data_IF_653675831320
#
_entry.id   IF_653675831320
#
_cell.length_a   1.000
_cell.length_b   1.000
_cell.length_c   1.000
_cell.angle_alpha   90.00
_cell.angle_beta   90.00
_cell.angle_gamma   90.00
#
_symmetry.space_group_name_H-M   'P 1'
#
loop_
_entity.id
_entity.type
_entity.pdbx_description
1 polymer ?
#
# COMPACT_ATOMS: atom_id res chain seq x y z
CA UNK A 3 -72.28 49.02 51.86
CA UNK A 4 -70.34 46.98 54.45
CA UNK A 5 -71.99 46.71 57.87
CA UNK A 6 -69.69 46.04 60.84
CA UNK A 7 -70.52 45.47 64.52
CA UNK A 8 -69.97 48.31 67.01
CA UNK A 9 -67.75 47.48 70.02
CA UNK A 10 -69.95 46.42 72.98
CA UNK A 11 -67.88 48.10 75.71
CA UNK A 12 -66.47 51.65 75.76
CA UNK A 13 -64.42 53.69 78.22
CA UNK A 14 -66.73 56.71 78.07
CA UNK A 15 -70.43 57.67 77.52
CA UNK A 16 -72.05 54.80 75.61
CA UNK A 17 -73.99 55.04 72.38
CA UNK A 18 -76.82 52.76 71.22
CA UNK A 19 -76.11 49.09 71.98
CA UNK A 20 -72.99 49.78 74.08
CA UNK A 21 -72.18 49.61 77.77
CA UNK A 22 -69.59 51.58 79.72
CA UNK A 23 -66.68 49.53 81.08
CA UNK A 24 -66.67 49.27 84.86
CA UNK A 25 -63.08 49.60 86.12
CA UNK A 26 -62.02 48.20 89.49
CA UNK A 27 -62.83 50.70 92.23
CA UNK A 28 -61.24 51.22 95.62
CA UNK A 29 -63.61 50.21 98.39
CA UNK A 30 -64.90 47.41 96.20
CA UNK A 31 -64.55 43.75 97.17
CA UNK A 32 -61.55 42.28 95.27
CA UNK A 33 -62.75 38.84 94.14
CA UNK A 34 -61.97 36.20 91.51
CA UNK A 35 -63.98 33.27 90.08
CA UNK A 36 -65.35 30.28 92.01
CA UNK A 37 -65.22 27.69 89.19
CA UNK A 38 -62.32 26.42 87.09
CA UNK A 39 -63.80 28.08 84.01
CA UNK A 40 -65.87 31.04 85.23
CA UNK A 41 -64.94 34.69 84.69
CA UNK A 42 -66.84 36.26 87.59
CA UNK A 43 -65.18 38.55 90.13
CA UNK A 44 -64.14 42.20 90.11
CA UNK A 45 -60.52 41.27 89.40
CA UNK A 46 -61.58 39.80 86.05
CA UNK A 47 -64.37 42.23 85.12
CA UNK A 48 -62.63 44.89 83.08
CA UNK A 49 -60.51 42.29 81.22
CA UNK A 50 -63.64 40.25 80.36
CA UNK A 51 -65.14 43.45 78.85
CA UNK A 52 -62.05 44.09 76.75
CA UNK A 53 -62.08 40.45 75.55
CA UNK A 54 -65.71 40.89 74.43
CA UNK A 55 -64.52 43.78 72.24
CA UNK A 56 -61.69 41.60 70.91
CA UNK A 57 -64.20 38.89 69.92
CA UNK A 58 -66.24 41.50 68.00
CA UNK A 59 -63.14 42.83 66.25
CA UNK A 60 -62.29 39.28 65.14
CA UNK A 61 -65.77 38.94 63.58
CA UNK A 62 -65.48 42.33 61.89
CA UNK A 63 -62.20 41.24 60.27
CA UNK A 64 -63.97 38.11 59.04
CA UNK A 65 -66.66 40.28 57.43
CA UNK A 66 -63.97 42.36 55.63
CA UNK A 67 -62.14 39.20 54.55
CA UNK A 68 -65.27 37.79 52.87
CA UNK A 69 -65.92 41.03 51.03
CA UNK A 70 -62.30 41.33 49.91
CA UNK A 71 -62.32 37.73 48.64
CA UNK A 72 -65.37 38.58 46.56
CA UNK A 73 -63.62 41.67 45.15
CA UNK A 74 -60.52 39.65 44.28
CA UNK A 75 -62.70 37.12 42.45
CA UNK A 76 -64.54 39.88 40.54
CA UNK A 77 -61.20 41.40 39.51
CA UNK A 78 -59.92 38.05 38.26
CA UNK A 79 -63.10 37.70 36.17
CA UNK A 80 -62.52 41.12 34.57
CA UNK A 81 -58.85 40.27 33.83
CA UNK A 98 -63.09 45.41 28.44
CA UNK A 99 -62.27 41.72 28.20
CA UNK A 100 -64.90 40.89 25.57
CA UNK A 101 -64.06 44.00 23.58
CA UNK A 102 -60.34 43.04 23.42
CA UNK A 103 -61.22 39.47 22.42
CA UNK A 104 -63.53 40.80 19.66
CA UNK A 105 -61.01 43.24 18.18
CA UNK A 106 -58.66 40.28 18.25
CA UNK A 107 -60.72 38.02 15.99
CA UNK A 108 -61.70 40.86 13.75
CA UNK A 109 -58.09 41.83 13.19
CA UNK A 110 -57.29 38.21 12.46
CA UNK A 111 -60.11 38.16 9.88
CA UNK A 112 -59.22 41.31 8.01
CA UNK A 113 -55.72 39.94 7.89
CA UNK A 114 -56.82 36.79 6.10
CA UNK A 115 -58.71 38.75 3.46
CA UNK A 116 -55.69 41.01 3.08
CA UNK A 117 -53.43 37.99 2.48
CA UNK A 118 -55.84 36.60 -0.06
CA UNK A 119 -56.24 39.89 -1.91
CA UNK A 120 -52.46 40.42 -2.01
CA UNK A 121 -52.24 37.10 -3.81
CA UNK A 122 -54.98 38.01 -6.25
CA UNK A 123 -53.28 41.19 -7.14
CA UNK A 124 -49.97 39.38 -7.72
CA UNK A 125 -51.62 37.18 -10.25
CA UNK A 126 -53.23 40.28 -11.71
CA UNK A 127 -49.92 42.02 -12.18
CA UNK A 128 -48.54 39.03 -14.02
CA UNK A 129 -51.63 38.80 -16.23
CA UNK A 130 -51.26 42.48 -17.18
CA UNK A 131 -47.50 42.08 -17.65
CA UNK A 145 -60.18 56.63 -23.45
CA UNK A 146 -61.80 59.66 -21.69
CA UNK A 147 -58.38 60.89 -20.49
CA UNK A 148 -56.92 61.00 -24.01
CA UNK A 149 -60.17 62.54 -25.34
CA UNK A 150 -59.52 65.15 -22.66
CA UNK A 151 -55.86 65.76 -23.44
CA UNK A 152 -56.56 65.78 -27.21
CA UNK A 153 -59.30 68.36 -26.89
CA UNK A 154 -57.00 70.55 -24.80
CA UNK A 155 -54.38 70.64 -27.50
CA UNK A 156 -56.99 71.59 -30.10
CA UNK A 177 -50.67 79.59 -40.91
CA UNK A 178 -48.12 80.45 -43.57
CA UNK A 179 -47.88 84.16 -42.72
CA UNK A 180 -47.79 83.42 -39.01
CA UNK A 181 -44.83 81.01 -39.42
CA UNK A 182 -42.99 83.53 -41.62
CA UNK A 183 -43.58 86.26 -39.00
CA UNK A 184 -42.38 84.21 -36.02
CA UNK A 185 -39.39 83.47 -38.21
CA UNK A 186 -38.25 87.07 -38.67
CA UNK A 187 -39.06 87.96 -35.12
CA UNK A 188 -36.93 85.14 -33.80
CA UNK A 189 -34.14 86.24 -36.10
CA UNK A 190 -34.44 89.77 -34.68
CA UNK A 191 -34.42 88.92 -31.00
CA UNK A 192 -31.41 86.81 -31.78
CA UNK A 193 -29.47 89.76 -33.17
CA UNK A 194 -30.18 91.88 -30.10
CA UNK A 195 -29.19 88.94 -27.93
CA UNK A 209 -20.75 92.50 -19.57
CA UNK A 210 -16.96 92.33 -18.91
CA UNK A 211 -17.41 93.93 -15.46
CA UNK A 212 -19.88 91.27 -14.29
CA UNK A 213 -17.73 88.53 -15.88
CA UNK A 214 -15.00 90.02 -13.71
CA UNK A 215 -16.99 90.21 -10.48
CA UNK A 216 -18.46 86.72 -11.06
CA UNK A 217 -15.07 85.15 -11.58
CA UNK A 218 -13.82 86.80 -8.39
CA UNK A 219 -16.54 85.21 -6.33
CA UNK A 220 -15.76 81.79 -7.79
CA UNK A 221 -12.12 82.05 -6.88
CA UNK A 232 -16.05 82.05 2.01
CA UNK A 233 -15.29 80.21 -1.22
CA UNK A 234 -11.73 79.21 -0.29
CA UNK A 235 -12.80 78.23 3.21
CA UNK A 236 -15.52 75.87 1.86
CA UNK A 237 -13.08 74.35 -0.64
CA UNK A 238 -10.53 73.80 2.18
CA UNK A 239 -12.96 72.15 4.60
CA UNK A 240 -13.89 70.01 1.62
CA UNK A 241 -10.43 68.53 1.04
CA UNK A 242 -9.77 68.20 4.72
CA UNK A 243 -12.94 66.23 5.25
CA UNK A 244 -12.00 64.04 2.32
CA UNK A 245 -8.59 63.43 3.93
CA UNK A 246 -9.76 62.54 7.41
CA UNK A 247 -12.16 60.19 5.72
CA UNK A 248 -9.37 58.29 3.99
CA UNK A 249 -7.45 57.83 7.23
CA UNK A 250 -10.67 56.73 8.89
CA UNK A 251 -11.24 54.09 6.19
CA UNK A 252 -7.69 52.86 6.55
CA UNK A 253 -7.83 52.70 10.34
CA UNK A 254 -11.17 50.85 10.26
CA UNK A 255 -9.43 48.21 8.18
CA UNK A 256 -6.50 48.00 10.54
CA UNK A 257 -8.74 47.47 13.46
CA UNK A 264 -10.32 44.68 12.95
CA UNK A 265 -12.96 42.41 14.47
CA UNK A 266 -13.53 40.32 11.34
CA UNK A 267 -9.81 40.09 10.67
CA UNK A 268 -9.12 38.73 14.20
CA UNK A 269 -11.99 36.23 13.88
CA UNK A 270 -10.61 35.07 10.49
CA UNK A 271 -7.01 34.60 11.67
CA UNK A 272 -8.59 32.67 14.51
CA UNK A 273 -10.29 30.02 12.38
CA UNK A 274 -7.37 29.81 10.03
CA UNK A 275 -4.98 29.13 12.86
CA UNK A 276 -7.35 26.50 14.17
CA UNK A 277 -7.37 24.88 10.71
CA UNK A 278 -3.65 24.77 10.11
CA UNK A 279 -3.40 23.27 13.55
CA UNK A 280 -5.67 20.37 12.65
CA UNK A 281 -3.65 19.55 9.54
CA UNK A 282 -0.49 19.80 11.61
CA UNK A 289 1.79 16.63 9.15
CA UNK A 290 -0.18 13.49 10.20
CA UNK A 291 -0.46 12.35 6.56
CA UNK A 292 3.32 12.41 6.01
CA UNK A 293 3.87 10.80 9.45
CA UNK A 294 1.54 8.13 8.08
CA UNK A 295 3.23 7.68 4.71
CA UNK A 296 6.70 7.76 6.33
CA UNK A 297 5.83 5.07 8.83
CA UNK A 298 4.46 2.90 6.02
CA UNK A 299 7.72 3.00 4.15
CA UNK A 300 9.64 2.04 7.29
CA UNK A 309 9.90 -1.59 1.91
CA UNK A 310 8.93 -5.20 2.85
CA UNK A 311 9.04 -6.27 -0.82
CA UNK A 312 12.63 -5.09 -1.30
CA UNK A 313 13.60 -6.56 2.10
CA UNK A 314 12.17 -9.76 0.64
CA UNK A 315 13.94 -9.61 -2.71
CA UNK A 316 17.23 -8.56 -1.04
CA UNK A 317 17.16 -11.45 1.39
CA UNK A 318 16.51 -13.85 -1.49
CA UNK A 319 19.62 -12.75 -3.30
CA UNK A 320 21.70 -13.19 -0.16
CA UNK A 335 21.05 -14.59 -3.20
CA UNK A 336 20.59 -18.01 -1.47
CA UNK A 337 19.90 -19.70 -4.84
CA UNK A 338 23.19 -18.51 -6.36
CA UNK A 339 25.03 -19.34 -3.11
CA UNK A 340 23.53 -22.79 -3.64
CA UNK A 341 24.45 -23.16 -7.31
CA UNK A 342 27.95 -21.74 -6.68
CA UNK A 343 28.66 -24.16 -3.87
CA UNK A 344 27.52 -27.05 -6.08
CA UNK A 345 30.03 -26.19 -8.74
CA UNK A 346 32.83 -26.01 -6.17
CA UNK A 360 28.71 -26.87 -11.14
CA UNK A 361 30.26 -27.75 -7.79
CA UNK A 362 28.93 -31.31 -7.65
CA UNK A 363 29.80 -31.90 -11.28
CA UNK A 364 33.46 -30.83 -10.71
CA UNK A 365 33.69 -33.01 -7.59
CA UNK A 366 32.28 -35.99 -9.56
CA UNK A 367 34.64 -35.65 -12.53
CA UNK A 368 37.34 -35.45 -9.89
CA UNK A 369 36.69 -38.86 -8.32
CA UNK A 370 36.03 -40.45 -11.65
CA UNK A 371 39.34 -39.27 -13.02
CA UNK A 372 39.57 -41.28 -9.68
CA UNK A 373 41.44 -43.67 -7.30
CA UNK A 374 39.53 -46.67 -8.70
CA UNK A 375 40.60 -45.98 -12.29
CA UNK A 376 44.16 -45.19 -11.11
CA UNK A 377 43.94 -48.66 -9.57
CA UNK A 378 42.56 -50.47 -12.60
CA UNK A 379 44.99 -48.63 -14.93
CA UNK A 380 48.01 -49.57 -12.86
CA UNK A 381 46.87 -53.20 -12.86
CA UNK A 382 46.81 -53.34 -16.61
CA UNK A 383 50.31 -51.86 -16.80
CA UNK A 384 51.70 -54.48 -14.49
CA UNK A 385 49.66 -56.91 -16.62
CA UNK A 386 50.97 -56.00 -20.09
CA UNK A 387 54.30 -55.79 -18.31
CA UNK A 388 57.61 -55.13 -20.02
CA UNK A 389 60.21 -57.08 -22.02
CA UNK A 390 61.01 -58.99 -18.92
CA UNK A 391 57.56 -59.57 -17.43
CA UNK A 392 53.86 -59.86 -18.10
CA UNK A 393 52.30 -60.49 -21.46
CA UNK A 394 55.01 -58.44 -23.18
CA UNK A 395 57.64 -60.63 -21.54
CA UNK A 396 56.04 -63.91 -22.56
CA UNK A 397 55.69 -62.80 -26.20
CA UNK A 398 59.30 -61.55 -26.36
CA UNK A 399 60.45 -65.00 -25.28
CA UNK A 400 58.16 -66.59 -27.86
CA UNK A 401 59.71 -64.53 -30.68
CA UNK A 402 63.20 -65.16 -29.41
CA UNK A 403 62.68 -68.92 -29.58
CA UNK A 404 61.00 -68.82 -32.98
CA UNK A 405 63.60 -66.63 -34.69
CA UNK A 406 66.75 -67.60 -32.83
CA UNK A 407 69.80 -65.93 -31.25
CA UNK A 408 72.48 -67.14 -33.58
CA UNK A 409 71.54 -68.71 -36.91
CA UNK A 410 74.94 -70.40 -37.36
CA UNK A 411 74.45 -71.59 -33.81
CA UNK A 412 74.70 -75.12 -32.55
CA UNK A 413 71.40 -75.47 -30.63
CA UNK A 414 67.75 -75.48 -31.64
CA UNK A 415 67.18 -72.42 -29.39
CA UNK A 416 70.15 -70.65 -30.93
CA UNK A 417 69.00 -71.25 -34.50
CA UNK A 418 65.37 -70.62 -33.69
CA UNK A 419 62.47 -73.01 -34.24
CA UNK A 420 61.92 -71.90 -37.82
CA UNK A 421 65.52 -72.40 -38.95
CA UNK A 422 65.75 -75.71 -37.14
CA UNK A 423 62.62 -77.06 -38.93
CA UNK A 424 63.92 -75.83 -42.29
CA UNK A 425 67.29 -77.55 -41.62
CA UNK A 426 65.82 -80.91 -40.59
CA UNK A 427 63.79 -80.57 -43.76
CA UNK A 428 66.73 -80.40 -46.17
CA UNK A 429 68.66 -82.98 -44.26
CA UNK A 430 65.81 -85.44 -44.45
CA UNK A 431 65.53 -84.74 -48.15
CA UNK A 432 69.25 -85.48 -48.53
CA UNK A 433 69.38 -88.74 -46.63
CA UNK A 434 66.43 -89.77 -48.72
CA UNK A 435 68.32 -89.25 -51.97
CA UNK A 436 71.25 -91.35 -50.79
CA UNK A 437 68.80 -93.99 -49.62
CA UNK A 438 67.18 -94.10 -53.07
CA UNK A 439 70.56 -94.38 -54.73
CA UNK A 440 71.79 -97.11 -52.40
CA UNK A 441 68.57 -99.11 -52.85
CA UNK A 442 69.31 -99.11 -56.55
CA UNK A 443 72.89 -100.20 -56.04
CA UNK A 444 71.83 -103.07 -53.94
CA UNK A 445 69.28 -104.17 -56.55
CA UNK A 446 71.99 -104.42 -59.10
CA UNK A 447 74.08 -106.23 -56.52
CA UNK A 448 71.43 -108.84 -55.91
CA UNK A 449 71.19 -109.55 -59.61
CA UNK A 450 74.98 -109.78 -59.94
CA UNK A 451 75.09 -112.34 -57.11
CA UNK A 452 72.08 -114.19 -58.52
CA UNK A 453 73.95 -114.50 -61.78
CA UNK A 454 77.15 -115.83 -60.14
CA UNK A 455 75.11 -118.30 -58.05
CA UNK A 456 73.26 -119.61 -61.15
CA UNK A 457 76.46 -119.87 -63.12
CA UNK A 458 77.29 -123.42 -62.03
CA UNK A 459 80.96 -122.97 -61.41
CA UNK A 460 83.01 -125.88 -60.26
CA UNK A 461 85.18 -126.04 -57.16
CA UNK A 462 88.80 -127.09 -56.93
CA UNK A 463 89.69 -130.75 -57.64
CA UNK A 464 91.44 -132.77 -54.86
CA UNK A 465 95.09 -131.87 -54.22
CA UNK A 466 96.68 -135.31 -53.82
CA UNK A 467 99.36 -135.58 -56.50
CA UNK A 468 96.91 -137.05 -58.98
CA UNK A 469 95.42 -135.87 -62.28
CA UNK A 470 91.64 -135.44 -62.55
CA UNK A 471 89.15 -134.91 -65.39
CA UNK A 472 85.46 -133.82 -65.40
CA UNK A 473 82.63 -136.42 -65.50
CA UNK A 474 78.98 -136.24 -64.21
CA UNK A 475 79.45 -133.63 -61.47
CA UNK A 476 82.38 -135.54 -59.90
CA UNK A 477 86.16 -135.19 -60.48
CA UNK A 478 87.54 -138.56 -61.74
CA UNK A 479 91.11 -139.85 -61.80
CA UNK A 480 92.54 -139.53 -65.28
CA UNK A 481 94.45 -142.80 -64.75
CA UNK A 482 91.06 -144.61 -64.80
CA UNK A 483 91.03 -144.07 -68.60
CA UNK A 484 94.81 -143.83 -69.18
CA UNK B 3 -58.06 32.60 49.29
CA UNK B 4 -56.94 34.77 52.22
CA UNK B 5 -55.54 32.88 55.21
CA UNK B 6 -55.74 34.60 58.60
CA UNK B 7 -54.45 33.50 62.02
CA UNK B 8 -56.90 32.10 64.57
CA UNK B 9 -56.93 33.84 67.99
CA UNK B 10 -54.62 31.94 70.41
CA UNK B 11 -56.79 32.37 73.52
CA UNK B 12 -60.55 31.80 73.88
CA UNK B 13 -63.05 32.07 76.72
CA UNK B 14 -64.57 28.64 76.10
CA UNK B 15 -63.68 25.13 74.76
CA UNK B 16 -60.62 25.53 72.54
CA UNK B 17 -60.23 24.36 68.97
CA UNK B 18 -57.02 23.30 67.22
CA UNK B 19 -54.08 25.58 68.11
CA UNK B 20 -55.96 27.50 70.83
CA UNK B 21 -55.81 27.58 74.61
CA UNK B 22 -58.55 28.45 77.07
CA UNK B 23 -58.02 31.67 79.02
CA UNK B 24 -57.39 31.11 82.72
CA UNK B 25 -59.27 33.76 84.72
CA UNK B 26 -58.20 34.73 88.24
CA UNK B 27 -59.69 32.30 90.75
CA UNK B 28 -60.54 32.76 94.40
CA UNK B 29 -58.21 30.73 96.59
CA UNK B 30 -55.40 31.43 94.17
CA UNK B 31 -52.28 33.36 95.19
CA UNK B 32 -52.65 36.98 93.96
CA UNK B 33 -49.21 37.88 92.59
CA UNK B 34 -47.58 40.32 90.19
CA UNK B 35 -44.22 40.34 88.36
CA UNK B 36 -40.75 40.29 89.93
CA UNK B 37 -38.86 42.21 87.20
CA UNK B 38 -39.38 45.69 85.77
CA UNK B 39 -40.45 44.19 82.44
CA UNK B 40 -41.89 40.74 83.20
CA UNK B 41 -45.57 39.83 82.88
CA UNK B 42 -45.70 36.89 85.31
CA UNK B 43 -48.22 36.70 88.15
CA UNK B 44 -51.90 35.78 88.37
CA UNK B 45 -52.91 39.45 88.45
CA UNK B 46 -51.49 39.90 84.95
CA UNK B 47 -52.35 36.50 83.45
CA UNK B 48 -55.73 37.04 81.83
CA UNK B 49 -54.70 40.47 80.47
CA UNK B 50 -51.50 38.98 78.95
CA UNK B 51 -53.72 36.41 77.16
CA UNK B 52 -56.00 39.10 75.78
CA UNK B 53 -52.95 41.11 74.59
CA UNK B 54 -51.70 38.01 72.72
CA UNK B 55 -55.03 38.00 70.84
CA UNK B 56 -54.65 41.73 70.14
CA UNK B 57 -51.19 41.11 68.62
CA UNK B 58 -52.68 38.45 66.33
CA UNK B 59 -55.52 40.75 65.28
CA UNK B 60 -52.97 43.43 64.38
CA UNK B 61 -51.16 40.94 62.10
CA UNK B 62 -54.43 39.81 60.52
CA UNK B 63 -55.25 43.44 59.65
CA UNK B 64 -51.81 43.72 58.05
CA UNK B 65 -52.56 40.66 55.91
CA UNK B 66 -55.87 42.25 54.74
CA UNK B 67 -54.12 45.57 54.06
CA UNK B 68 -51.58 43.92 51.74
CA UNK B 69 -54.27 42.10 49.82
CA UNK B 70 -56.40 45.24 49.50
CA UNK B 71 -53.40 47.24 48.25
CA UNK B 72 -52.90 44.62 45.56
CA UNK B 73 -56.58 44.83 44.57
CA UNK B 74 -56.41 48.63 44.39
CA UNK B 75 -53.37 48.37 42.12
CA UNK B 76 -55.08 45.79 39.87
CA UNK B 77 -58.12 48.07 39.59
CA UNK B 78 -55.96 51.05 38.63
CA UNK B 79 -54.35 48.90 35.90
CA UNK B 80 -57.78 48.01 34.48
CA UNK B 81 -58.89 51.67 34.54
CA UNK B 98 -55.45 43.07 29.13
CA UNK B 99 -52.63 45.56 28.68
CA UNK B 100 -50.46 43.33 26.49
CA UNK B 101 -53.46 42.22 24.46
CA UNK B 102 -54.44 45.86 23.69
CA UNK B 103 -50.85 46.72 22.77
CA UNK B 104 -50.70 43.67 20.44
CA UNK B 105 -53.98 44.40 18.63
CA UNK B 106 -52.57 47.89 18.26
CA UNK B 107 -49.45 46.92 16.31
CA UNK B 108 -51.31 44.34 14.31
CA UNK B 109 -53.88 46.86 13.21
CA UNK B 110 -51.09 49.23 12.29
CA UNK B 111 -49.51 46.46 10.18
CA UNK B 112 -52.58 45.38 8.26
CA UNK B 113 -53.10 49.04 7.56
CA UNK B 114 -49.71 49.39 5.90
CA UNK B 115 -50.33 46.41 3.63
CA UNK B 116 -53.75 47.82 2.83
CA UNK B 117 -52.21 51.16 1.82
CA UNK B 118 -49.66 49.41 -0.34
CA UNK B 119 -52.21 47.16 -2.03
CA UNK B 120 -54.52 50.12 -2.72
CA UNK B 121 -51.65 51.68 -4.60
CA UNK B 122 -50.94 48.53 -6.55
CA UNK B 123 -54.49 48.28 -7.63
CA UNK B 124 -54.51 51.92 -8.77
CA UNK B 125 -51.63 51.23 -11.05
CA UNK B 126 -53.44 48.09 -12.17
CA UNK B 127 -56.56 49.99 -13.12
CA UNK B 128 -54.53 52.38 -15.23
CA UNK B 129 -52.68 49.52 -16.92
CA UNK B 130 -56.00 47.88 -17.84
CA UNK B 131 -57.47 51.22 -18.91
CA UNK B 145 -59.11 54.14 -30.72
CA UNK B 146 -59.34 55.02 -34.47
CA UNK B 147 -60.97 58.39 -33.66
CA UNK B 148 -58.11 59.49 -31.38
CA UNK B 149 -55.55 58.11 -33.88
CA UNK B 150 -57.36 60.40 -36.32
CA UNK B 151 -57.44 63.49 -34.13
CA UNK B 152 -53.80 62.94 -33.04
CA UNK B 153 -52.56 62.66 -36.59
CA UNK B 154 -54.40 65.87 -37.48
CA UNK B 155 -52.61 67.82 -34.81
CA UNK B 156 -49.24 66.50 -36.00
CA UNK B 177 -44.98 74.24 -42.69
CA UNK B 178 -44.20 71.40 -40.30
CA UNK B 179 -40.41 71.72 -40.52
CA UNK B 180 -40.60 75.49 -40.29
CA UNK B 181 -42.66 75.31 -37.04
CA UNK B 182 -40.27 72.73 -35.58
CA UNK B 183 -37.28 74.97 -36.47
CA UNK B 184 -38.72 78.17 -34.97
CA UNK B 185 -39.40 76.00 -31.95
CA UNK B 186 -35.79 75.00 -31.28
CA UNK B 187 -34.51 78.43 -32.14
CA UNK B 188 -36.83 80.06 -29.65
CA UNK B 189 -35.73 77.53 -27.06
CA UNK B 190 -32.09 78.45 -27.78
CA UNK B 191 -32.41 82.21 -27.60
CA UNK B 192 -34.22 81.64 -24.36
CA UNK B 193 -31.28 79.79 -22.83
CA UNK B 194 -28.85 82.56 -23.76
CA UNK B 195 -31.31 85.08 -22.37
CA UNK B 209 -26.63 87.50 -20.39
CA UNK B 210 -27.78 83.83 -20.06
CA UNK B 211 -24.22 82.71 -19.21
CA UNK B 212 -23.92 85.11 -16.27
CA UNK B 213 -27.49 84.27 -15.17
CA UNK B 214 -26.18 80.70 -15.18
CA UNK B 215 -22.96 81.35 -13.27
CA UNK B 216 -24.79 83.62 -10.77
CA UNK B 217 -27.42 81.02 -10.02
CA UNK B 218 -24.70 78.43 -9.46
CA UNK B 219 -23.05 80.52 -6.81
CA UNK B 220 -26.36 81.02 -5.02
CA UNK B 221 -27.02 77.32 -4.87
CA UNK B 232 -21.91 77.89 -1.55
CA UNK B 233 -25.02 76.91 0.38
CA UNK B 234 -25.17 73.32 -0.88
CA UNK B 235 -21.44 72.89 -0.42
CA UNK B 236 -21.63 73.99 3.26
CA UNK B 237 -24.61 71.70 3.87
CA UNK B 238 -22.70 68.77 2.29
CA UNK B 239 -19.49 69.28 4.29
CA UNK B 240 -21.81 69.42 7.27
CA UNK B 241 -23.31 65.94 6.85
CA UNK B 242 -20.02 64.46 5.83
CA UNK B 243 -18.33 65.76 8.95
CA UNK B 244 -21.19 64.38 11.00
CA UNK B 245 -20.68 60.98 9.33
CA UNK B 246 -16.94 60.68 9.78
CA UNK B 247 -17.56 61.61 13.36
CA UNK B 248 -19.89 58.67 13.92
CA UNK B 249 -17.39 56.21 12.48
CA UNK B 250 -14.70 57.80 14.63
CA UNK B 251 -16.82 57.32 17.76
CA UNK B 252 -17.48 53.72 16.84
CA UNK B 253 -13.84 52.95 16.09
CA UNK B 254 -12.70 54.58 19.34
CA UNK B 255 -14.96 52.13 21.13
CA UNK B 256 -13.63 49.17 19.19
CA UNK B 257 -10.12 50.06 20.04
CA UNK B 264 -9.64 42.55 20.65
CA UNK B 265 -6.33 42.91 22.46
CA UNK B 266 -6.43 39.51 24.16
CA UNK B 267 -7.62 37.83 20.99
CA UNK B 268 -4.68 39.25 18.97
CA UNK B 269 -2.21 38.22 21.69
CA UNK B 270 -3.69 34.68 21.70
CA UNK B 271 -3.58 34.19 17.92
CA UNK B 272 -0.01 35.40 18.25
CA UNK B 273 1.19 32.66 20.60
CA UNK B 274 -0.80 30.03 18.81
CA UNK B 275 0.76 30.92 15.49
CA UNK B 276 4.16 30.82 17.14
CA UNK B 277 3.37 27.33 18.46
CA UNK B 278 2.12 25.77 15.25
CA UNK B 279 5.23 27.17 13.68
CA UNK B 280 7.51 25.30 16.06
CA UNK B 281 5.76 22.00 15.39
CA UNK B 282 5.97 22.73 11.68
CA UNK B 289 8.98 19.40 10.00
CA UNK B 290 12.59 18.64 11.13
CA UNK B 291 11.55 15.19 12.40
CA UNK B 292 10.10 14.12 9.04
CA UNK B 293 13.09 15.68 7.23
CA UNK B 294 15.10 13.41 9.51
CA UNK B 295 13.09 10.24 8.96
CA UNK B 296 12.91 10.90 5.18
CA UNK B 297 16.65 11.34 4.87
CA UNK B 298 17.19 8.10 6.79
CA UNK B 299 15.13 6.13 4.33
CA UNK B 300 17.06 7.61 1.41
CA UNK B 309 15.96 3.15 2.93
CA UNK B 310 19.63 3.44 4.09
CA UNK B 311 19.63 -0.19 5.28
CA UNK B 312 18.58 -1.55 1.87
CA UNK B 313 21.00 0.86 0.14
CA UNK B 314 23.57 -0.78 2.40
CA UNK B 315 22.59 -4.38 1.75
CA UNK B 316 22.25 -3.71 -2.01
CA UNK B 317 25.70 -2.18 -2.26
CA UNK B 318 27.15 -5.17 -0.41
CA UNK B 319 25.78 -7.59 -2.94
CA UNK B 320 27.21 -5.54 -5.80
CA UNK B 335 26.83 -9.57 -4.46
CA UNK B 336 30.63 -8.96 -4.29
CA UNK B 337 31.17 -12.34 -2.57
CA UNK B 338 29.45 -14.29 -5.36
CA UNK B 339 31.22 -12.15 -7.99
CA UNK B 340 34.36 -13.29 -6.19
CA UNK B 341 33.50 -16.99 -5.99
CA UNK B 342 32.25 -16.99 -9.62
CA UNK B 343 35.42 -15.42 -10.94
CA UNK B 344 37.48 -18.00 -9.04
CA UNK B 345 35.72 -20.87 -10.73
CA UNK B 346 36.30 -19.30 -14.15
CA UNK B 360 35.92 -23.88 -9.29
CA UNK B 361 38.18 -22.49 -12.00
CA UNK B 362 41.36 -24.16 -10.76
CA UNK B 363 39.55 -27.42 -10.13
CA UNK B 364 38.22 -27.52 -13.74
CA UNK B 365 41.66 -26.68 -15.12
CA UNK B 366 43.21 -29.49 -13.00
CA UNK B 367 40.70 -32.17 -14.02
CA UNK B 368 41.45 -31.01 -17.53
CA UNK B 369 45.18 -31.77 -17.48
CA UNK B 370 44.68 -34.94 -15.54
CA UNK B 371 42.22 -36.25 -18.08
CA UNK B 372 41.29 -36.80 -15.78
CA UNK B 373 43.95 -35.86 -18.41
CA UNK B 374 46.52 -38.13 -16.73
CA UNK B 375 44.30 -41.22 -16.96
CA UNK B 376 43.28 -40.25 -20.52
CA UNK B 377 47.03 -40.26 -21.13
CA UNK B 378 47.80 -43.58 -19.46
CA UNK B 379 44.73 -45.22 -21.09
CA UNK B 380 45.72 -44.10 -24.56
CA UNK B 381 49.23 -45.46 -24.00
CA UNK B 382 47.93 -48.90 -23.22
CA UNK B 383 45.78 -48.88 -26.36
CA UNK B 384 48.72 -48.04 -28.55
CA UNK B 385 50.53 -50.72 -26.51
CA UNK B 386 48.11 -53.63 -26.96
CA UNK B 387 47.88 -52.34 -30.51
CA UNK B 388 45.93 -54.02 -33.28
CA UNK B 389 46.35 -56.93 -35.70
CA UNK B 390 49.08 -55.02 -37.37
CA UNK B 391 50.92 -53.49 -34.41
CA UNK B 392 51.71 -53.78 -30.73
CA UNK B 393 51.34 -56.88 -28.66
CA UNK B 394 48.26 -57.92 -30.63
CA UNK B 395 50.29 -57.65 -33.84
CA UNK B 396 53.19 -59.73 -32.57
CA UNK B 397 50.88 -62.52 -31.35
CA UNK B 398 48.91 -62.59 -34.63
CA UNK B 399 52.18 -63.17 -36.46
CA UNK B 400 53.12 -65.89 -33.97
CA UNK B 401 49.86 -67.76 -34.62
CA UNK B 402 50.16 -67.30 -38.34
CA UNK B 403 53.59 -68.94 -38.37
CA UNK B 404 52.56 -71.77 -36.05
CA UNK B 405 49.39 -72.72 -37.91
CA UNK B 406 50.29 -71.81 -41.47
CA UNK B 407 48.73 -70.07 -44.49
CA UNK B 408 48.36 -72.99 -46.81
CA UNK B 409 48.70 -76.53 -45.48
CA UNK B 410 49.32 -78.05 -48.94
CA UNK B 411 51.84 -75.28 -49.33
CA UNK B 412 55.44 -75.61 -50.35
CA UNK B 413 57.20 -73.64 -47.58
CA UNK B 414 57.61 -74.11 -43.85
CA UNK B 415 55.84 -70.75 -43.28
CA UNK B 416 53.02 -71.76 -45.59
CA UNK B 417 52.45 -75.10 -43.87
CA UNK B 418 52.97 -73.67 -40.41
CA UNK B 419 55.53 -74.80 -37.84
CA UNK B 420 53.28 -77.52 -36.45
CA UNK B 421 52.53 -79.18 -39.79
CA UNK B 422 56.15 -78.93 -40.86
CA UNK B 423 57.35 -80.72 -37.68
CA UNK B 424 54.69 -83.42 -38.10
CA UNK B 425 55.76 -83.92 -41.75
CA UNK B 426 59.50 -84.20 -41.02
CA UNK B 427 58.42 -86.67 -38.38
CA UNK B 428 56.71 -89.14 -40.73
CA UNK B 429 59.35 -88.71 -43.36
CA UNK B 430 62.10 -89.55 -40.93
CA UNK B 431 60.12 -92.57 -39.82
CA UNK B 432 59.84 -93.66 -43.47
CA UNK B 433 63.47 -93.31 -44.45
CA UNK B 434 64.23 -95.26 -41.33
CA UNK B 435 62.12 -98.21 -42.44
CA UNK B 436 63.82 -98.36 -45.83
CA UNK B 437 67.17 -98.10 -44.08
CA UNK B 438 66.30 -101.06 -41.84
CA UNK B 439 65.19 -103.08 -44.83
CA UNK B 440 68.28 -102.26 -46.89
CA UNK B 441 70.59 -103.10 -43.97
CA UNK B 442 69.02 -106.53 -43.97
CA UNK B 443 69.43 -106.94 -47.70
CA UNK B 444 73.04 -106.10 -47.51
CA UNK B 445 73.58 -108.61 -44.69
CA UNK B 446 72.25 -111.34 -46.85
CA UNK B 447 74.41 -110.00 -49.66
CA UNK B 448 77.56 -110.21 -47.60
CA UNK B 449 76.83 -113.82 -46.74
CA UNK B 450 76.11 -114.66 -50.38
CA UNK B 451 79.46 -113.17 -51.42
CA UNK B 452 81.23 -114.85 -48.50
CA UNK B 453 79.87 -118.15 -49.72
CA UNK B 454 81.00 -117.60 -53.34
CA UNK B 455 84.46 -116.48 -52.14
CA UNK B 456 84.85 -119.60 -49.94
CA UNK B 457 83.65 -121.87 -52.68
CA UNK B 458 87.08 -122.45 -54.23
CA UNK B 459 86.11 -122.14 -57.85
CA UNK B 460 88.73 -122.55 -60.49
CA UNK B 461 89.59 -120.08 -63.23
CA UNK B 462 89.84 -120.74 -66.94
CA UNK B 463 92.67 -122.99 -68.20
CA UNK B 464 95.17 -121.53 -70.74
CA UNK B 465 93.82 -121.01 -74.28
CA UNK B 466 96.72 -122.26 -76.40
CA UNK B 467 95.37 -125.11 -78.52
CA UNK B 468 96.28 -127.66 -75.87
CA UNK B 469 94.27 -129.98 -73.60
CA UNK B 470 94.60 -129.59 -69.82
CA UNK B 471 93.57 -131.64 -66.77
CA UNK B 472 93.38 -130.76 -63.03
CA UNK B 473 96.29 -131.58 -60.65
CA UNK B 474 97.40 -129.90 -57.34
CA UNK B 475 96.00 -126.40 -57.95
CA UNK B 476 97.69 -126.12 -61.38
CA UNK B 477 96.34 -126.97 -64.88
CA UNK B 478 98.59 -129.66 -66.47
CA UNK B 479 98.97 -130.67 -70.11
CA UNK B 480 97.03 -133.85 -70.77
CA UNK B 481 99.77 -134.95 -73.21
CA UNK B 482 102.11 -135.33 -70.18
CA UNK B 483 100.18 -138.54 -69.33
CA UNK B 484 98.93 -139.42 -72.84
CA UNK C 3 -50.93 53.27 49.79
CA UNK C 4 -53.03 52.61 52.90
CA UNK C 5 -51.74 54.18 56.11
CA UNK C 6 -52.77 52.52 59.38
CA UNK C 7 -52.06 53.53 62.99
CA UNK C 8 -49.38 51.66 64.96
CA UNK C 9 -50.51 50.15 68.30
CA UNK C 10 -49.71 52.60 71.15
CA UNK C 11 -48.70 49.97 73.72
CA UNK C 12 -46.36 46.99 73.26
CA UNK C 13 -45.07 44.20 75.50
CA UNK C 14 -41.43 44.72 74.55
CA UNK C 15 -38.95 47.46 73.43
CA UNK C 16 -41.01 50.27 71.92
CA UNK C 17 -40.57 51.84 68.52
CA UNK C 18 -41.39 55.42 67.50
CA UNK C 19 -44.69 56.62 69.00
CA UNK C 20 -45.16 53.58 71.26
CA UNK C 21 -44.89 52.97 74.98
CA UNK C 22 -44.05 49.75 76.80
CA UNK C 23 -46.90 48.24 78.83
CA UNK C 24 -46.32 48.37 82.58
CA UNK C 25 -47.50 45.09 84.14
CA UNK C 26 -48.47 44.86 87.80
CA UNK C 27 -45.37 44.34 89.93
CA UNK C 28 -44.97 42.71 93.31
CA UNK C 29 -44.09 45.28 95.94
CA UNK C 30 -46.31 47.78 94.18
CA UNK C 31 -49.37 49.28 95.85
CA UNK C 32 -52.48 47.40 94.59
CA UNK C 33 -55.07 50.14 94.00
CA UNK C 34 -58.24 50.76 92.00
CA UNK C 35 -60.08 53.95 90.94
CA UNK C 36 -61.54 56.62 93.22
CA UNK C 37 -64.41 57.78 90.97
CA UNK C 38 -67.34 55.88 89.46
CA UNK C 39 -65.88 56.34 85.98
CA UNK C 40 -62.11 56.68 86.41
CA UNK C 41 -59.57 54.06 85.30
CA UNK C 42 -56.70 54.95 87.64
CA UNK C 43 -55.00 52.39 89.87
CA UNK C 44 -52.41 49.68 89.28
CA UNK C 45 -55.10 46.98 89.16
CA UNK C 46 -56.56 48.62 86.04
CA UNK C 47 -53.35 49.85 84.39
CA UNK C 48 -52.37 47.01 82.08
CA UNK C 49 -56.00 46.44 80.98
CA UNK C 50 -56.40 50.18 80.18
CA UNK C 51 -53.29 49.90 77.95
CA UNK C 52 -54.69 46.89 76.12
CA UNK C 53 -58.03 48.71 75.61
CA UNK C 54 -56.14 51.64 74.05
CA UNK C 55 -54.73 49.17 71.50
CA UNK C 56 -58.23 47.78 70.91
CA UNK C 57 -59.54 51.31 70.17
CA UNK C 58 -56.75 51.79 67.60
CA UNK C 59 -57.49 48.43 65.97
CA UNK C 60 -61.15 49.44 65.65
CA UNK C 61 -60.10 52.63 63.81
CA UNK C 62 -57.72 50.70 61.56
CA UNK C 63 -60.58 48.38 60.54
CA UNK C 64 -62.65 51.46 59.72
CA UNK C 65 -59.86 52.73 57.45
CA UNK C 66 -59.77 49.35 55.61
CA UNK C 67 -63.57 49.32 55.33
CA UNK C 68 -63.62 52.73 53.61
CA UNK C 69 -60.95 51.69 51.15
CA UNK C 70 -62.69 48.39 50.39
CA UNK C 71 -66.01 50.19 49.81
CA UNK C 72 -64.27 52.41 47.29
CA UNK C 73 -62.79 49.36 45.53
CA UNK C 74 -66.19 47.66 45.40
CA UNK C 75 -67.67 50.79 43.84
CA UNK C 76 -64.85 51.03 41.27
CA UNK C 77 -65.40 47.37 40.34
CA UNK C 78 -69.13 47.91 39.88
CA UNK C 79 -68.34 50.85 37.55
CA UNK C 80 -66.06 48.64 35.43
CA UNK C 81 -68.71 45.88 35.26
CA UNK C 98 -57.22 50.87 28.55
CA UNK C 99 -60.74 51.99 27.72
CA UNK C 100 -59.74 54.62 25.16
CA UNK C 101 -57.19 52.31 23.61
CA UNK C 102 -59.81 49.55 23.08
CA UNK C 103 -62.27 52.06 21.62
CA UNK C 104 -59.56 53.35 19.23
CA UNK C 105 -58.47 49.92 17.99
CA UNK C 106 -62.17 49.34 17.48
CA UNK C 107 -62.74 52.20 15.03
CA UNK C 108 -59.47 51.59 13.30
CA UNK C 109 -60.33 47.97 12.67
CA UNK C 110 -63.70 49.05 11.37
CA UNK C 111 -61.95 51.46 8.98
CA UNK C 112 -59.39 49.09 7.55
CA UNK C 113 -62.27 46.73 7.02
CA UNK C 114 -64.14 49.21 4.85
CA UNK C 115 -61.12 49.82 2.65
CA UNK C 116 -60.61 46.07 2.42
CA UNK C 117 -64.21 45.59 1.26
CA UNK C 118 -63.81 48.32 -1.31
CA UNK C 119 -60.51 46.99 -2.63
CA UNK C 120 -61.89 43.45 -2.88
CA UNK C 121 -64.56 44.86 -5.16
CA UNK C 122 -62.05 46.73 -7.26
CA UNK C 123 -60.02 43.66 -7.78
CA UNK C 124 -63.10 41.67 -8.81
CA UNK C 125 -63.78 44.13 -11.54
CA UNK C 126 -60.10 43.98 -12.42
CA UNK C 127 -60.16 40.22 -12.82
CA UNK C 128 -63.11 40.46 -15.17
CA UNK C 129 -61.43 43.21 -17.20
CA UNK C 130 -58.32 41.05 -17.62
CA UNK C 131 -60.43 37.97 -18.36
CA UNK C 145 -53.54 53.13 -25.41
CA UNK C 146 -49.79 53.50 -24.61
CA UNK C 147 -49.05 54.59 -28.20
CA UNK C 148 -51.54 57.47 -28.09
CA UNK C 149 -50.37 58.39 -24.56
CA UNK C 150 -46.96 58.57 -26.21
CA UNK C 151 -47.97 60.64 -29.22
CA UNK C 152 -50.10 62.95 -27.04
CA UNK C 153 -47.28 63.63 -24.62
CA UNK C 154 -44.98 64.43 -27.55
CA UNK C 155 -47.28 67.11 -28.83
CA UNK C 156 -47.51 68.68 -25.37
CA UNK C 177 -49.79 73.03 -36.38
CA UNK C 178 -52.14 75.76 -35.21
CA UNK C 179 -51.39 75.38 -31.50
CA UNK C 180 -47.68 75.09 -32.16
CA UNK C 181 -47.64 78.39 -34.13
CA UNK C 182 -49.68 80.12 -31.42
CA UNK C 183 -47.24 78.83 -28.75
CA UNK C 184 -44.06 79.92 -30.56
CA UNK C 185 -45.85 83.23 -30.91
CA UNK C 186 -46.28 83.92 -27.19
CA UNK C 187 -42.88 82.55 -26.37
CA UNK C 188 -41.22 84.86 -28.84
CA UNK C 189 -43.19 87.74 -27.39
CA UNK C 190 -41.95 86.78 -23.91
CA UNK C 191 -38.27 86.44 -24.70
CA UNK C 192 -38.59 89.79 -26.37
CA UNK C 193 -39.83 91.47 -23.20
CA UNK C 194 -36.95 90.08 -21.16
CA UNK C 195 -34.57 91.19 -23.89
CA UNK C 209 -27.73 94.18 -16.61
CA UNK C 210 -29.14 95.87 -13.44
CA UNK C 211 -30.60 92.55 -12.23
CA UNK C 212 -27.24 90.75 -12.37
CA UNK C 213 -25.51 93.81 -10.84
CA UNK C 214 -28.08 93.35 -8.08
CA UNK C 215 -27.64 89.61 -7.62
CA UNK C 216 -23.82 89.94 -7.80
CA UNK C 217 -23.71 92.62 -5.15
CA UNK C 218 -25.89 90.47 -2.89
CA UNK C 219 -23.46 87.60 -3.03
CA UNK C 220 -20.57 89.91 -2.17
CA UNK C 221 -22.32 91.21 0.90
CA UNK C 232 -23.04 80.94 5.77
CA UNK C 233 -20.15 82.46 7.69
CA UNK C 234 -20.95 80.80 11.02
CA UNK C 235 -21.64 77.49 9.33
CA UNK C 236 -18.21 77.50 7.59
CA UNK C 237 -16.48 78.45 10.85
CA UNK C 238 -18.30 75.59 12.66
CA UNK C 239 -17.47 72.91 10.09
CA UNK C 240 -13.94 74.22 10.42
CA UNK C 241 -13.54 73.53 14.14
CA UNK C 242 -15.39 70.27 13.90
CA UNK C 243 -13.10 69.02 11.19
CA UNK C 244 -10.13 70.08 13.27
CA UNK C 245 -11.55 68.09 16.21
CA UNK C 246 -12.27 64.86 14.41
CA UNK C 247 -8.78 65.13 13.06
CA UNK C 248 -7.24 65.20 16.53
CA UNK C 249 -9.15 62.11 17.61
CA UNK C 250 -8.12 60.42 14.38
CA UNK C 251 -4.45 61.19 15.07
CA UNK C 252 -4.77 59.87 18.59
CA UNK C 253 -6.55 56.69 17.53
CA UNK C 254 -3.99 56.02 14.78
CA UNK C 255 -1.36 56.06 17.50
CA UNK C 256 -3.33 53.73 19.72
CA UNK C 257 -3.71 51.26 16.96
CA UNK C 264 -3.64 46.44 17.02
CA UNK C 265 -3.71 47.01 13.28
CA UNK C 266 -0.08 46.04 12.65
CA UNK C 267 -0.37 43.05 14.95
CA UNK C 268 -3.42 41.70 13.04
CA UNK C 269 -1.67 42.26 9.70
CA UNK C 270 1.43 40.40 11.00
CA UNK C 271 -0.46 37.38 12.34
CA UNK C 272 -2.13 37.38 8.94
CA UNK C 273 1.04 36.93 6.88
CA UNK C 274 2.51 34.53 9.37
CA UNK C 275 -0.54 32.31 9.21
CA UNK C 276 -0.38 32.44 5.44
CA UNK C 277 3.28 31.35 5.61
CA UNK C 278 2.89 28.43 7.97
CA UNK C 279 0.08 27.33 5.73
CA UNK C 280 2.32 27.17 2.68
CA UNK C 281 4.90 25.05 4.49
CA UNK C 282 2.09 22.83 5.74
CA UNK C 289 5.19 20.45 3.31
CA UNK C 290 5.35 20.19 -0.53
CA UNK C 291 9.05 19.25 -0.39
CA UNK C 292 8.46 16.27 1.92
CA UNK C 293 5.36 15.29 -0.12
CA UNK C 294 7.81 15.29 -3.02
CA UNK C 295 10.56 13.29 -1.35
CA UNK C 296 8.02 10.82 0.11
CA UNK C 297 6.41 10.17 -3.24
CA UNK C 298 9.84 9.56 -4.76
CA UNK C 299 10.62 6.84 -2.29
CA UNK C 300 7.29 5.14 -2.98
CA UNK C 309 12.08 3.21 -3.79
CA UNK C 310 12.35 3.11 -7.64
CA UNK C 311 16.16 3.29 -7.46
CA UNK C 312 16.44 0.21 -5.23
CA UNK C 313 13.79 -1.58 -7.33
CA UNK C 314 16.16 -0.79 -10.20
CA UNK C 315 19.36 -1.94 -8.53
CA UNK C 316 17.64 -5.08 -7.17
CA UNK C 317 16.32 -6.09 -10.55
CA UNK C 318 19.79 -5.63 -12.04
CA UNK C 319 21.32 -8.06 -9.61
CA UNK C 320 18.63 -10.64 -10.39
CA UNK C 335 21.48 -10.80 -9.95
CA UNK C 336 20.84 -11.55 -13.68
CA UNK C 337 24.57 -11.22 -14.47
CA UNK C 338 25.58 -13.86 -11.91
CA UNK C 339 22.64 -16.08 -12.98
CA UNK C 340 24.20 -15.72 -16.43
CA UNK C 341 27.79 -16.47 -15.43
CA UNK C 342 26.66 -19.38 -13.19
CA UNK C 343 24.66 -20.99 -15.95
CA UNK C 344 27.64 -20.69 -18.29
CA UNK C 345 29.86 -22.62 -15.95
CA UNK C 346 27.26 -25.38 -15.62
CA UNK C 360 32.99 -23.00 -16.70
CA UNK C 361 29.84 -24.82 -17.75
CA UNK C 362 31.15 -25.97 -21.14
CA UNK C 363 34.49 -26.95 -19.64
CA UNK C 364 32.80 -29.18 -17.01
CA UNK C 365 30.57 -30.77 -19.66
CA UNK C 366 33.65 -31.46 -21.85
CA UNK C 367 35.74 -33.04 -19.09
CA UNK C 368 32.65 -35.10 -18.43
CA UNK C 369 32.43 -36.72 -21.87
CA UNK C 370 36.16 -37.11 -22.10
CA UNK C 371 36.29 -38.96 -18.82
CA UNK C 372 34.57 -40.67 -15.58
CA UNK C 373 32.15 -42.98 -17.50
CA UNK C 374 34.28 -42.71 -20.66
CA UNK C 375 37.45 -43.92 -18.92
CA UNK C 376 35.44 -46.62 -17.09
CA UNK C 377 34.41 -47.62 -20.60
CA UNK C 378 37.86 -47.58 -22.17
CA UNK C 379 39.37 -49.35 -19.12
CA UNK C 380 36.84 -52.14 -19.23
CA UNK C 381 37.51 -52.61 -22.94
CA UNK C 382 41.18 -53.18 -22.35
CA UNK C 383 40.44 -55.74 -19.64
CA UNK C 384 38.20 -57.73 -21.93
CA UNK C 385 41.00 -57.21 -24.49
CA UNK C 386 43.97 -58.53 -22.49
CA UNK C 387 41.51 -61.17 -21.37
CA UNK C 388 42.38 -64.13 -19.19
CA UNK C 389 43.98 -67.57 -19.56
CA UNK C 390 41.05 -68.61 -21.59
CA UNK C 391 40.41 -65.53 -23.73
CA UNK C 392 41.90 -62.42 -25.26
CA UNK C 393 45.56 -61.78 -25.76
CA UNK C 394 46.40 -63.62 -22.55
CA UNK C 395 44.50 -66.65 -23.84
CA UNK C 396 46.23 -66.71 -27.22
CA UNK C 397 49.70 -66.48 -25.63
CA UNK C 398 48.93 -69.23 -23.09
CA UNK C 399 48.05 -71.52 -25.98
CA UNK C 400 51.24 -70.50 -27.79
CA UNK C 401 53.38 -71.47 -24.78
CA UNK C 402 51.48 -74.68 -24.27
CA UNK C 403 52.21 -75.79 -27.82
CA UNK C 404 55.85 -74.74 -27.71
CA UNK C 405 56.69 -76.43 -24.41
CA UNK C 406 54.32 -79.38 -24.44
CA UNK C 407 51.93 -81.20 -22.08
CA UNK C 408 53.76 -84.45 -21.70
CA UNK C 409 57.38 -84.75 -22.82
CA UNK C 410 57.29 -88.57 -22.96
CA UNK C 411 54.10 -88.09 -24.92
CA UNK C 412 53.24 -89.58 -28.26
CA UNK C 413 52.14 -86.48 -30.21
CA UNK C 414 53.90 -83.35 -31.42
CA UNK C 415 51.48 -81.24 -29.31
CA UNK C 416 52.12 -83.41 -26.27
CA UNK C 417 55.90 -83.16 -26.55
CA UNK C 418 55.81 -79.51 -27.53
CA UNK C 419 57.26 -77.97 -30.68
CA UNK C 420 60.72 -77.55 -29.18
CA UNK C 421 61.10 -81.16 -28.04
CA UNK C 422 59.69 -82.46 -31.30
CA UNK C 423 62.26 -80.47 -33.36
CA UNK C 424 65.09 -81.64 -31.10
CA UNK C 425 63.92 -85.27 -31.50
CA UNK C 426 63.65 -85.18 -35.30
CA UNK C 427 67.11 -83.68 -35.14
CA UNK C 428 68.80 -86.61 -33.39
CA UNK C 429 66.84 -89.14 -35.36
CA UNK C 430 67.94 -87.61 -38.63
CA UNK C 431 71.50 -87.61 -37.38
CA UNK C 432 71.15 -91.33 -36.55
CA UNK C 433 69.68 -92.51 -39.82
CA UNK C 434 72.46 -90.58 -41.46
CA UNK C 435 75.14 -92.55 -39.64
CA UNK C 436 73.62 -95.88 -40.65
CA UNK C 437 73.33 -94.59 -44.20
CA UNK C 438 77.03 -93.69 -44.24
CA UNK C 439 77.95 -97.08 -42.87
CA UNK C 440 75.76 -98.97 -45.33
CA UNK C 441 77.13 -96.96 -48.27
CA UNK C 442 80.56 -98.19 -47.27
CA UNK C 443 79.42 -101.77 -46.98
CA UNK C 444 77.95 -101.69 -50.40
CA UNK C 445 81.16 -100.23 -51.85
CA UNK C 446 83.08 -103.16 -50.54
CA UNK C 447 80.34 -105.40 -51.88
CA UNK C 448 80.64 -104.00 -55.37
CA UNK C 449 84.37 -104.63 -55.37
CA UNK C 450 83.90 -108.18 -54.08
CA UNK C 451 81.44 -108.91 -56.90
CA UNK C 452 83.68 -107.17 -59.44
CA UNK C 453 86.48 -109.47 -58.37
CA UNK C 454 84.36 -112.64 -58.67
CA UNK C 455 83.06 -111.52 -62.09
CA UNK C 456 86.62 -110.86 -63.37
CA UNK C 457 87.88 -114.13 -62.00
CA UNK C 458 87.07 -116.18 -65.11
CA UNK C 459 85.62 -119.20 -63.41
CA UNK C 460 84.42 -122.07 -65.49
CA UNK C 461 80.97 -123.63 -65.42
CA UNK C 462 80.09 -127.28 -65.03
CA UNK C 463 81.03 -129.69 -67.86
CA UNK C 464 78.20 -131.69 -69.57
CA UNK C 465 76.69 -134.51 -67.48
CA UNK C 466 76.37 -137.29 -70.07
CA UNK C 467 78.42 -140.21 -68.76
CA UNK C 468 81.53 -138.98 -70.54
CA UNK C 469 84.91 -137.64 -69.39
CA UNK C 470 85.93 -134.11 -70.39
CA UNK C 471 89.16 -132.07 -70.30
CA UNK C 472 89.83 -128.31 -70.72
CA UNK C 473 90.84 -126.85 -74.13
CA UNK C 474 90.36 -123.30 -75.61
CA UNK C 475 87.28 -122.24 -73.61
CA UNK C 476 85.36 -125.43 -74.53
CA UNK C 477 85.08 -128.78 -72.66
CA UNK C 478 86.41 -131.59 -74.93
CA UNK C 479 85.86 -135.34 -74.73
CA UNK C 480 88.88 -137.01 -73.20
CA UNK C 481 88.34 -140.00 -75.53
CA UNK C 482 89.34 -137.70 -78.45
CA UNK C 483 92.96 -138.02 -77.23
CA UNK C 484 92.69 -141.40 -75.45
#
# INVERSE_FOLDING_TARGET
MTDIVLNDLPFVDGPPAEGQSRISWIKNGEEILGADTQYGSEGSMNRPTVSVLRNVEVLDKNIGILKTSLETANSDIKTIQGILDVSGDIEALAQIGINKKDISDLKTLTSEHTEILNGTNNTVDSILADIGPFNAEANSVYRTIRNDLLWIKRELGQYTGQDINGLPVVGNPSSGMKHRIINNTDVITSQGIRLSELETKFIESDVGSLTIEVGNLREELGPKPPSFSQNVYSRLNEIDTKQTTVESDISAIKTSIGYPGNNSIITSVNTNTDNIASINLELNQSGGIKQRLTVIETSIGSDDIPSSIKGQIKDNTTSIESLNGIVGENTSSGLRANVSWLNQIVGTDSSGGQPSPPGSLLNRVSTIETSVSGLNNAVQNLQVEIGNNSAGIKGQVVALNTLVNGTNPNGSTVEERGLTNSIKANETNIASVTQEVNTAKGNISSLQGDVQALQEAGYIPEAPRDGQAYVRKDGEWVFLSTFLSPA
MTDIVLNDLPFVDGPPAEGQSRISWIKNGEEILGADTQYGSEGSMNRPTVSVLRNVEVLDKNIGILKTSLETANSDIKTIQGILDVSGDIEALAQIGINKKDISDLKTLTSEHTEILNGTNNTVDSILADIGPFNAEANSVYRTIRNDLLWIKRELGQYTGQDINGLPVVGNPSSGMKHRIINNTDVITSQGIRLSELETKFIESDVGSLTIEVGNLREELGPKPPSFSQNVYSRLNEIDTKQTTVESDISAIKTSIGYPGNNSIITSVNTNTDNIASINLELNQSGGIKQRLTVIETSIGSDDIPSSIKGQIKDNTTSIESLNGIVGENTSSGLRANVSWLNQIVGTDSSGGQPSPPGSLLNRVSTIETSVSGLNNAVQNLQVEIGNNSAGIKGQVVALNTLVNGTNPNGSTVEERGLTNSIKANETNIASVTQEVNTAKGNISSLQGDVQALQEAGYIPEAPRDGQAYVRKDGEWVFLSTFLSPA
MTDIVLNDLPFVDGPPAEGQSRISWIKNGEEILGADTQYGSEGSMNRPTVSVLRNVEVLDKNIGILKTSLETANSDIKTIQGILDVSGDIEALAQIGINKKDISDLKTLTSEHTEILNGTNNTVDSILADIGPFNAEANSVYRTIRNDLLWIKRELGQYTGQDINGLPVVGNPSSGMKHRIINNTDVITSQGIRLSELETKFIESDVGSLTIEVGNLREELGPKPPSFSQNVYSRLNEIDTKQTTVESDISAIKTSIGYPGNNSIITSVNTNTDNIASINLELNQSGGIKQRLTVIETSIGSDDIPSSIKGQIKDNTTSIESLNGIVGENTSSGLRANVSWLNQIVGTDSSGGQPSPPGSLLNRVSTIETSVSGLNNAVQNLQVEIGNNSAGIKGQVVALNTLVNGTNPNGSTVEERGLTNSIKANETNIASVTQEVNTAKGNISSLQGDVQALQEAGYIPEAPRDGQAYVRKDGEWVFLSTFLSPA
#
